data_IF_841471680224
#
_entry.id   IF_841471680224
#
_cell.length_a   1.000
_cell.length_b   1.000
_cell.length_c   1.000
_cell.angle_alpha   90.00
_cell.angle_beta   90.00
_cell.angle_gamma   90.00
#
_symmetry.space_group_name_H-M   'P 1'
#
loop_
_entity.id
_entity.type
_entity.pdbx_description
1 polymer ?
#
# COMPACT_ATOMS: atom_id res chain seq x y z
N UNK A 1 80.40 -51.12 32.24
CA UNK A 1 78.96 -50.84 32.23
C UNK A 1 78.46 -49.45 32.31
N UNK A 2 78.31 -49.22 30.64
CA UNK A 2 78.03 -48.08 30.44
C UNK A 2 76.86 -47.87 29.40
N UNK A 3 75.91 -47.13 29.46
CA UNK A 3 74.77 -47.41 29.05
C UNK A 3 74.64 -46.47 27.73
N UNK A 4 74.01 -47.35 26.80
CA UNK A 4 74.26 -46.03 25.16
C UNK A 4 72.60 -46.24 25.29
N UNK A 5 71.81 -44.96 25.12
CA UNK A 5 69.96 -44.74 25.08
C UNK A 5 70.75 -44.70 23.66
N UNK A 6 69.37 -45.48 23.06
CA UNK A 6 68.58 -44.84 21.90
C UNK A 6 67.47 -43.95 21.80
N UNK A 7 67.29 -43.34 20.68
CA UNK A 7 67.02 -41.80 20.86
C UNK A 7 66.21 -42.40 18.88
N UNK A 8 64.57 -43.01 19.97
CA UNK A 8 63.94 -42.85 18.51
C UNK A 8 62.98 -41.72 18.08
N UNK A 9 62.90 -41.14 16.92
CA UNK A 9 62.38 -39.92 15.96
C UNK A 9 60.82 -40.23 16.24
N UNK A 10 59.76 -39.53 16.78
CA UNK A 10 58.46 -40.03 16.55
C UNK A 10 58.26 -39.02 15.12
N UNK A 11 57.56 -39.60 14.15
CA UNK A 11 57.28 -38.99 13.08
C UNK A 11 55.79 -37.95 13.17
N UNK A 12 55.32 -37.42 13.40
CA UNK A 12 53.93 -37.09 13.64
C UNK A 12 53.54 -36.12 12.00
N UNK A 13 52.39 -36.85 11.40
CA UNK A 13 51.98 -36.56 10.01
C UNK A 13 50.48 -35.77 10.40
N UNK A 14 50.90 -34.80 10.04
CA UNK A 14 49.68 -33.13 9.83
C UNK A 14 48.66 -33.54 8.76
N UNK A 15 47.71 -34.02 9.09
CA UNK A 15 46.51 -34.53 8.40
C UNK A 15 45.70 -33.05 7.88
N UNK A 16 45.64 -32.68 6.84
CA UNK A 16 44.79 -31.10 6.74
C UNK A 16 43.62 -31.40 7.63
N UNK A 17 43.13 -30.55 8.31
CA UNK A 17 41.67 -30.59 8.51
C UNK A 17 40.70 -29.79 7.77
N UNK A 18 40.14 -30.50 6.96
CA UNK A 18 39.05 -29.43 5.88
C UNK A 18 37.56 -29.41 6.73
N UNK A 19 37.20 -27.92 7.05
CA UNK A 19 36.25 -27.63 7.63
C UNK A 19 35.47 -27.38 6.06
N UNK A 20 34.57 -28.29 6.02
CA UNK A 20 33.66 -28.64 5.33
C UNK A 20 32.06 -27.65 5.89
N UNK A 21 32.11 -26.53 5.56
CA UNK A 21 31.11 -25.24 6.44
C UNK A 21 29.53 -25.96 5.07
N UNK A 22 28.64 -26.90 5.43
CA UNK A 22 27.51 -27.34 5.53
C UNK A 22 26.80 -25.60 5.56
N UNK A 23 27.01 -24.77 4.16
CA UNK A 23 25.96 -23.79 4.05
C UNK A 23 24.56 -23.96 3.77
N UNK A 24 23.77 -25.11 3.68
CA UNK A 24 22.58 -24.74 3.19
C UNK A 24 21.90 -24.04 2.58
N UNK A 25 22.26 -24.38 1.10
CA UNK A 25 21.64 -23.08 0.35
C UNK A 25 20.03 -23.12 0.28
N UNK A 26 19.50 -22.05 1.43
CA UNK A 26 17.82 -21.36 1.77
C UNK A 26 17.60 -21.39 -0.26
N UNK A 27 16.56 -22.06 -0.97
CA UNK A 27 16.44 -21.80 -1.88
C UNK A 27 15.62 -20.60 -1.79
N UNK A 28 16.09 -19.34 -2.56
CA UNK A 28 15.23 -18.59 -2.84
C UNK A 28 14.14 -18.71 -3.25
N UNK A 29 13.03 -17.58 -2.70
CA UNK A 29 11.73 -18.09 -3.15
C UNK A 29 11.20 -17.54 -4.09
N UNK A 30 10.23 -18.14 -4.80
CA UNK A 30 9.59 -17.92 -6.39
C UNK A 30 8.57 -16.65 -6.23
N UNK A 31 8.35 -15.57 -6.55
CA UNK A 31 7.59 -14.46 -6.33
C UNK A 31 7.06 -14.21 -8.31
N UNK A 32 5.57 -14.29 -8.27
CA UNK A 32 4.99 -14.04 -9.58
C UNK A 32 5.31 -12.69 -9.87
N UNK A 33 5.18 -11.85 -10.96
CA UNK A 33 5.77 -10.66 -11.17
C UNK A 33 4.15 -9.98 -10.80
N UNK A 34 4.68 -8.73 -10.75
CA UNK A 34 3.34 -8.06 -9.57
C UNK A 34 2.78 -8.36 -8.37
N UNK A 35 2.79 -9.77 -7.56
CA UNK A 35 2.84 -10.12 -6.56
C UNK A 35 3.96 -9.51 -5.84
N UNK A 36 3.93 -9.52 -4.34
CA UNK A 36 4.98 -9.21 -3.68
C UNK A 36 6.09 -10.09 -2.57
N UNK A 37 6.85 -10.15 -2.53
CA UNK A 37 8.00 -10.16 -1.83
C UNK A 37 7.55 -9.86 0.00
N UNK A 38 7.68 -11.00 0.38
CA UNK A 38 7.63 -10.30 1.97
C UNK A 38 9.17 -11.51 3.20
N UNK A 39 9.42 -10.48 3.62
CA UNK A 39 10.40 -11.50 5.08
C UNK A 39 10.62 -10.18 6.19
N UNK A 40 10.76 -11.01 7.00
CA UNK A 40 11.11 -10.27 8.35
C UNK A 40 12.36 -10.07 8.88
N UNK A 41 12.67 -9.11 9.59
CA UNK A 41 13.91 -8.66 10.20
C UNK A 41 13.71 -8.56 11.35
N UNK A 42 14.17 -9.11 12.54
CA UNK A 42 14.23 -8.94 13.98
C UNK A 42 15.35 -7.54 14.13
N UNK A 43 14.66 -6.82 15.17
CA UNK A 43 15.86 -6.11 16.14
C UNK A 43 15.21 -6.02 17.80
N UNK A 44 15.69 -6.38 18.58
CA UNK A 44 15.84 -6.55 19.65
C UNK A 44 16.38 -5.47 20.55
N UNK A 45 15.82 -4.69 20.08
CA UNK A 45 15.91 -3.03 21.16
C UNK A 45 15.02 -2.50 21.28
N UNK A 46 14.66 -2.12 22.37
CA UNK A 46 13.40 -1.42 23.01
C UNK A 46 13.28 -0.16 22.58
N UNK A 47 12.71 0.37 21.89
CA UNK A 47 11.73 1.72 22.00
C UNK A 47 10.70 1.93 22.23
N UNK A 48 10.31 3.42 22.51
CA UNK A 48 9.19 4.19 23.35
C UNK A 48 8.34 4.34 21.84
N UNK A 49 8.60 3.96 20.87
CA UNK A 49 7.65 4.22 19.68
C UNK A 49 8.41 3.52 18.35
N UNK A 50 8.40 2.43 18.23
CA UNK A 50 9.07 1.49 17.43
C UNK A 50 8.50 2.05 15.68
N UNK A 51 7.11 2.44 15.79
CA UNK A 51 6.86 3.02 14.46
C UNK A 51 7.90 3.78 13.86
N UNK A 52 8.21 5.31 15.01
CA UNK A 52 8.69 6.50 14.83
C UNK A 52 10.83 6.21 14.94
N UNK A 53 10.99 5.38 15.76
CA UNK A 53 12.42 5.86 16.73
C UNK A 53 12.89 5.56 15.93
N UNK A 54 12.64 4.22 15.21
CA UNK A 54 13.61 2.99 14.40
C UNK A 54 13.68 3.27 12.80
N UNK A 55 13.89 3.12 11.77
CA UNK A 55 14.26 2.96 10.13
C UNK A 55 14.86 1.41 10.11
N UNK A 56 13.88 1.04 9.24
CA UNK A 56 14.38 -0.20 8.45
C UNK A 56 14.45 0.43 7.42
N UNK A 57 15.77 0.50 6.73
CA UNK A 57 16.43 0.85 5.81
C UNK A 57 16.47 -0.51 4.72
N UNK A 58 16.00 -0.26 3.59
CA UNK A 58 16.30 -1.70 2.50
C UNK A 58 16.93 -0.97 0.92
N UNK A 59 17.85 -1.56 0.79
CA UNK A 59 18.31 -1.74 -0.67
C UNK A 59 17.96 -2.87 -1.41
N UNK A 60 17.18 -2.66 -2.31
CA UNK A 60 17.24 -3.89 -3.58
C UNK A 60 17.92 -3.68 -4.57
N UNK A 61 18.39 -4.79 -5.13
CA UNK A 61 19.13 -4.68 -6.50
C UNK A 61 18.50 -5.55 -7.79
N UNK A 62 17.79 -5.13 -8.34
CA UNK A 62 17.03 -5.79 -9.36
C UNK A 62 17.93 -6.51 -10.63
N UNK A 63 17.28 -7.41 -11.28
CA UNK A 63 17.92 -8.25 -12.32
C UNK A 63 18.97 -7.84 -13.51
N UNK A 64 18.20 -6.43 -13.58
CA UNK A 64 18.74 -5.24 -14.68
C UNK A 64 19.71 -4.40 -13.44
N UNK A 65 20.12 -4.51 -12.51
CA UNK A 65 20.97 -4.03 -11.66
C UNK A 65 20.62 -2.84 -10.85
N UNK A 66 19.67 -2.45 -11.48
CA UNK A 66 19.04 -1.16 -11.02
C UNK A 66 18.67 -1.27 -9.74
N UNK A 67 19.19 -0.26 -8.90
CA UNK A 67 18.91 0.03 -7.42
C UNK A 67 17.91 0.62 -7.07
N UNK A 68 17.25 0.23 -5.83
CA UNK A 68 15.98 0.67 -5.55
C UNK A 68 15.92 1.05 -3.81
N UNK A 69 16.04 2.36 -3.60
CA UNK A 69 15.97 2.25 -1.76
C UNK A 69 14.78 2.72 -1.47
N UNK A 70 14.64 1.56 -0.47
CA UNK A 70 13.14 1.82 0.02
C UNK A 70 13.33 1.39 1.83
N UNK A 71 12.40 1.07 2.23
CA UNK A 71 12.25 0.83 3.35
C UNK A 71 11.06 -0.59 3.69
N UNK A 72 11.31 -0.78 5.13
CA UNK A 72 10.73 -2.02 6.03
C UNK A 72 9.55 -1.19 6.59
N UNK A 73 8.96 -1.85 7.31
CA UNK A 73 7.94 -1.48 8.85
C UNK A 73 7.97 -2.28 10.12
N UNK A 74 7.82 -1.77 10.91
CA UNK A 74 7.33 -2.26 12.37
C UNK A 74 6.36 -3.31 12.48
N UNK A 75 5.90 -4.55 13.09
CA UNK A 75 4.89 -5.30 12.65
C UNK A 75 5.01 -6.02 13.70
N UNK A 76 5.48 -5.65 15.12
CA UNK A 76 5.21 -6.23 16.87
C UNK A 76 5.53 -7.89 16.42
N UNK A 77 4.88 -8.84 16.81
CA UNK A 77 4.67 -9.77 16.50
C UNK A 77 4.85 -10.57 15.51
N UNK A 78 4.53 -9.92 14.03
CA UNK A 78 4.23 -10.53 13.10
C UNK A 78 2.65 -10.74 12.74
N UNK A 79 2.18 -10.68 13.30
CA UNK A 79 0.31 -11.70 13.60
C UNK A 79 -0.40 -10.64 14.20
N UNK A 80 -0.23 -9.53 13.81
CA UNK A 80 -1.33 -8.33 14.67
C UNK A 80 -1.19 -7.62 16.10
N UNK A 81 -0.06 -8.23 16.89
CA UNK A 81 -0.61 -8.34 17.98
C UNK A 81 1.12 -6.46 18.20
N UNK A 82 0.31 -5.73 18.85
CA UNK A 82 0.80 -4.83 18.96
C UNK A 82 2.18 -4.93 19.66
N UNK A 83 2.81 -5.43 20.22
CA UNK A 83 3.78 -5.53 20.82
C UNK A 83 5.16 -6.89 20.09
N UNK A 84 6.53 -6.38 19.99
CA UNK A 84 7.52 -7.62 19.43
C UNK A 84 8.25 -6.74 18.92
N UNK A 85 9.03 -7.83 18.25
CA UNK A 85 10.52 -7.35 17.70
C UNK A 85 10.84 -7.77 16.42
N UNK A 86 9.23 -7.48 15.43
CA UNK A 86 9.62 -8.04 14.16
C UNK A 86 9.23 -6.53 13.60
N UNK A 87 10.28 -6.82 12.19
CA UNK A 87 9.81 -5.71 11.30
C UNK A 87 9.72 -6.47 9.97
N UNK A 88 8.70 -5.67 8.90
CA UNK A 88 8.95 -6.62 7.61
C UNK A 88 9.67 -5.87 6.50
N UNK A 89 9.91 -6.58 5.68
CA UNK A 89 10.18 -6.17 4.26
C UNK A 89 9.02 -6.61 3.35
N UNK A 90 8.21 -5.53 2.58
CA UNK A 90 7.45 -6.02 1.62
C UNK A 90 7.63 -5.38 0.49
N UNK A 91 7.72 -6.17 -0.75
CA UNK A 91 8.42 -5.54 -2.05
C UNK A 91 7.92 -6.01 -3.17
N UNK A 92 6.54 -5.32 -3.99
CA UNK A 92 6.32 -5.55 -5.28
C UNK A 92 7.28 -6.37 -6.35
N UNK A 93 7.20 -7.34 -6.97
CA UNK A 93 7.92 -7.54 -7.84
C UNK A 93 7.83 -7.23 -8.92
N UNK A 94 8.82 -6.24 -9.50
CA UNK A 94 8.50 -5.60 -10.48
C UNK A 94 9.38 -6.13 -12.05
N UNK A 95 9.95 -7.06 -12.29
CA UNK A 95 11.02 -7.24 -13.33
C UNK A 95 11.19 -8.58 -13.07
N UNK A 96 11.45 -9.69 -14.08
CA UNK A 96 11.78 -11.30 -13.76
C UNK A 96 12.65 -11.35 -13.53
N UNK A 97 13.77 -12.33 -12.79
CA UNK A 97 14.90 -12.42 -12.49
C UNK A 97 15.25 -12.40 -11.00
N UNK A 98 16.59 -12.77 -10.50
CA UNK A 98 16.82 -12.88 -9.25
C UNK A 98 17.20 -11.21 -8.87
N UNK A 99 16.10 -11.37 -7.97
CA UNK A 99 16.60 -9.60 -6.87
C UNK A 99 17.20 -9.69 -5.69
N UNK A 100 18.47 -8.86 -5.14
CA UNK A 100 18.88 -9.25 -3.98
C UNK A 100 18.57 -8.15 -3.28
N UNK A 101 18.47 -8.34 -1.82
CA UNK A 101 18.05 -7.11 -1.20
C UNK A 101 18.65 -7.33 0.04
N UNK A 102 19.07 -5.58 0.77
CA UNK A 102 20.04 -5.23 1.92
C UNK A 102 18.98 -4.57 2.85
N UNK A 103 19.34 -5.39 3.99
CA UNK A 103 18.10 -4.14 5.50
C UNK A 103 19.64 -3.73 6.36
N UNK A 104 19.14 -2.37 7.10
CA UNK A 104 19.73 -2.23 7.86
C UNK A 104 19.16 -1.31 8.51
N UNK A 105 18.83 -0.75 10.00
CA UNK A 105 18.68 -0.55 11.21
C UNK A 105 19.73 0.97 11.21
N UNK A 106 18.61 2.33 11.30
CA UNK A 106 19.30 3.51 11.75
C UNK A 106 19.73 3.68 12.94
N UNK A 107 19.93 2.68 13.81
CA UNK A 107 20.21 2.70 15.09
C UNK A 107 21.34 1.86 14.99
N UNK A 108 22.03 1.43 14.12
CA UNK A 108 23.01 0.53 13.64
C UNK A 108 22.77 -0.74 14.16
N UNK A 109 21.75 -1.42 14.52
CA UNK A 109 21.55 -2.42 14.59
C UNK A 109 21.75 -3.16 13.42
N UNK A 110 22.46 -4.58 13.44
CA UNK A 110 22.68 -5.40 12.38
C UNK A 110 21.08 -6.18 11.72
N UNK A 111 21.64 -5.26 10.30
CA UNK A 111 19.68 -6.34 9.38
C UNK A 111 19.87 -7.52 9.18
N UNK A 112 19.36 -7.27 8.04
CA UNK A 112 19.10 -9.11 6.87
C UNK A 112 19.90 -8.77 5.86
N UNK A 113 20.24 -9.70 4.98
CA UNK A 113 20.56 -9.39 3.53
C UNK A 113 20.04 -11.03 3.00
N UNK A 114 19.49 -10.92 1.60
CA UNK A 114 18.86 -12.14 1.17
C UNK A 114 18.91 -12.15 -0.26
N UNK A 115 18.10 -12.97 -1.03
CA UNK A 115 17.69 -13.11 -2.57
C UNK A 115 16.12 -13.55 -2.60
N UNK A 116 15.85 -13.47 -3.67
CA UNK A 116 14.05 -13.71 -4.10
C UNK A 116 14.01 -14.24 -5.93
N UNK A 117 13.58 -14.48 -6.24
CA UNK A 117 13.15 -14.58 -7.65
C UNK A 117 11.86 -14.48 -7.71
N UNK A 118 11.84 -13.18 -8.71
CA UNK A 118 10.62 -12.68 -9.78
C UNK A 118 10.73 -13.74 -10.82
N UNK A 119 9.66 -14.23 -11.17
CA UNK A 119 9.22 -15.24 -12.62
C UNK A 119 7.71 -14.94 -13.09
N UNK A 120 7.50 -15.23 -14.23
CA UNK A 120 6.46 -14.73 -14.72
C UNK A 120 5.32 -15.60 -13.61
N UNK A 121 4.04 -14.59 -14.44
CA UNK A 121 2.99 -14.68 -13.79
C UNK A 121 1.67 -14.31 -14.13
N UNK A 122 0.47 -14.25 -13.82
CA UNK A 122 -0.52 -14.09 -14.61
C UNK A 122 -1.61 -12.92 -13.85
N UNK A 123 -0.83 -12.00 -12.66
CA UNK A 123 -1.72 -11.14 -12.51
C UNK A 123 -1.10 -9.43 -13.05
N UNK A 124 -2.29 -9.19 -13.27
CA UNK A 124 -2.11 -8.10 -14.23
C UNK A 124 -0.99 -6.94 -13.76
N UNK A 125 -0.89 -6.73 -12.52
CA UNK A 125 -0.02 -5.78 -12.08
C UNK A 125 -0.83 -4.59 -11.62
N UNK A 126 -0.21 -2.95 -11.16
CA UNK A 126 -1.02 -1.96 -10.70
C UNK A 126 -1.12 -1.18 -12.04
N UNK A 127 -2.46 -0.68 -11.75
CA UNK A 127 -3.23 0.64 -12.90
C UNK A 127 -2.38 1.72 -12.97
N UNK A 128 -1.80 2.39 -14.65
CA UNK A 128 -1.28 3.07 -14.58
C UNK A 128 -2.15 3.87 -15.56
N UNK A 129 -2.37 5.43 -15.46
CA UNK A 129 -3.08 5.69 -17.02
C UNK A 129 -2.70 5.58 -17.92
N UNK A 130 -3.85 5.20 -18.99
CA UNK A 130 -3.31 4.56 -20.62
C UNK A 130 -2.85 6.01 -21.32
N UNK A 131 -1.53 4.98 -21.62
CA UNK A 131 -0.50 6.41 -22.53
C UNK A 131 -0.94 6.44 -24.11
N UNK A 132 -2.15 5.81 -24.39
CA UNK A 132 -3.04 5.99 -25.80
C UNK A 132 -4.39 6.74 -25.51
N UNK A 133 -5.26 6.44 -24.40
CA UNK A 133 -6.02 7.23 -23.83
C UNK A 133 -5.87 7.85 -22.61
N UNK A 134 -5.40 9.15 -22.14
CA UNK A 134 -5.20 9.45 -20.73
C UNK A 134 -6.45 9.52 -19.95
N UNK A 135 -8.23 8.86 -20.54
CA UNK A 135 -9.33 9.18 -19.85
C UNK A 135 -9.63 7.96 -19.44
N UNK A 136 -8.77 6.77 -19.58
CA UNK A 136 -8.83 5.39 -19.12
C UNK A 136 -7.45 4.67 -18.30
N UNK A 137 -7.38 4.02 -17.42
CA UNK A 137 -6.70 3.12 -16.39
C UNK A 137 -6.24 1.81 -17.64
N UNK A 138 -4.89 1.94 -17.51
CA UNK A 138 -4.80 0.29 -18.40
C UNK A 138 -3.64 -0.39 -17.19
N UNK A 139 -3.91 -1.67 -17.15
CA UNK A 139 -3.09 -2.65 -16.76
C UNK A 139 -1.70 -2.71 -17.18
N UNK A 140 -0.56 -3.26 -15.90
CA UNK A 140 1.26 -3.26 -16.02
C UNK A 140 0.88 -4.36 -17.74
N UNK A 141 0.37 -4.98 -17.48
CA UNK A 141 0.24 -5.99 -18.43
C UNK A 141 -0.38 -5.68 -20.44
N UNK A 142 -0.66 -4.55 -19.97
CA UNK A 142 -1.07 -3.68 -21.41
C UNK A 142 -2.23 -3.62 -21.19
N UNK A 143 -2.99 -5.08 -20.99
CA UNK A 143 -4.45 -4.60 -21.16
C UNK A 143 -5.35 -3.39 -20.72
N UNK A 144 -5.99 -2.90 -21.44
CA UNK A 144 -7.10 -1.62 -20.91
C UNK A 144 -8.23 -2.06 -19.54
N UNK A 145 -7.65 -1.57 -18.68
CA UNK A 145 -8.53 -1.59 -17.59
C UNK A 145 -10.45 -0.80 -17.56
N UNK A 146 -11.54 -1.12 -17.91
CA UNK A 146 -12.43 -0.58 -17.84
C UNK A 146 -13.25 -0.68 -16.02
N UNK A 147 -13.50 0.01 -14.90
CA UNK A 147 -13.42 -0.09 -13.96
C UNK A 147 -15.44 -0.36 -13.84
N UNK A 148 -15.54 -2.01 -13.70
CA UNK A 148 -17.52 -1.81 -13.49
C UNK A 148 -16.86 -1.59 -11.37
N UNK A 149 -17.45 -0.41 -11.11
CA UNK A 149 -16.95 0.22 -9.83
C UNK A 149 -18.23 -0.14 -8.94
N UNK A 150 -17.87 -0.72 -7.72
CA UNK A 150 -19.20 -1.06 -6.44
C UNK A 150 -18.36 -0.03 -5.33
N UNK A 151 -19.45 0.54 -4.98
CA UNK A 151 -19.08 1.40 -2.87
C UNK A 151 -19.06 0.35 -1.99
N UNK A 152 -17.84 -0.16 -1.39
CA UNK A 152 -18.67 -1.06 -0.15
C UNK A 152 -17.73 -0.73 1.35
N UNK A 153 -18.13 0.64 1.22
CA UNK A 153 -17.20 1.32 2.29
C UNK A 153 -16.63 0.79 3.50
N UNK A 154 -17.44 -0.31 3.78
CA UNK A 154 -17.66 -0.72 5.51
C UNK A 154 -17.11 -2.01 5.32
N UNK A 155 -16.63 -2.67 4.15
CA UNK A 155 -15.97 -3.98 4.19
C UNK A 155 -14.81 -4.10 5.18
N UNK A 156 -13.93 -3.33 5.34
CA UNK A 156 -12.94 -3.51 6.37
C UNK A 156 -13.37 -3.42 7.85
N UNK A 157 -14.79 -3.20 8.33
CA UNK A 157 -15.11 -3.24 9.86
C UNK A 157 -16.04 -4.41 9.90
N UNK A 158 -16.39 -5.40 8.93
CA UNK A 158 -17.66 -6.51 8.78
C UNK A 158 -16.59 -7.88 9.27
N UNK A 159 -17.69 -8.52 10.01
CA UNK A 159 -17.29 -9.61 10.24
C UNK A 159 -16.69 -10.74 9.56
N UNK A 160 -16.00 -11.65 9.41
CA UNK A 160 -14.67 -12.27 7.92
C UNK A 160 -15.84 -13.32 7.07
N UNK A 161 -16.93 -13.31 7.63
CA UNK A 161 -18.24 -14.49 7.14
C UNK A 161 -18.58 -13.79 6.13
N UNK A 162 -19.18 -12.52 6.69
CA UNK A 162 -19.93 -11.24 6.26
C UNK A 162 -19.22 -10.74 4.82
N UNK A 163 -18.02 -10.28 5.02
CA UNK A 163 -17.02 -9.94 4.33
C UNK A 163 -17.17 -10.99 3.26
N UNK A 164 -16.12 -12.22 3.22
CA UNK A 164 -15.67 -12.66 2.73
C UNK A 164 -17.48 -13.38 1.85
N UNK A 165 -18.85 -13.56 2.34
CA UNK A 165 -19.61 -13.42 1.24
C UNK A 165 -20.10 -12.73 0.76
N UNK A 166 -20.32 -11.14 1.10
CA UNK A 166 -19.92 -9.72 0.08
C UNK A 166 -19.17 -10.07 -1.38
N UNK A 167 -17.70 -9.88 -0.49
CA UNK A 167 -17.20 -10.69 -1.74
C UNK A 167 -17.20 -11.84 -2.56
N UNK A 168 -17.58 -13.18 -2.38
CA UNK A 168 -18.06 -13.91 -3.40
C UNK A 168 -19.22 -13.30 -4.30
N UNK A 169 -20.30 -13.10 -3.47
CA UNK A 169 -21.52 -12.60 -3.89
C UNK A 169 -21.46 -11.64 -4.58
N UNK A 170 -20.98 -10.50 -5.12
CA UNK A 170 -20.58 -9.24 -6.02
C UNK A 170 -19.13 -9.20 -6.47
N UNK A 171 -18.15 -9.48 -6.08
CA UNK A 171 -16.83 -8.79 -7.03
C UNK A 171 -15.81 -10.43 -7.38
N UNK A 172 -15.33 -9.56 -8.40
CA UNK A 172 -14.62 -10.48 -9.26
C UNK A 172 -15.16 -11.28 -10.15
N UNK A 173 -14.51 -11.88 -11.37
CA UNK A 173 -15.46 -12.65 -12.21
C UNK A 173 -15.97 -14.00 -11.67
N UNK A 174 -16.01 -14.32 -10.73
CA UNK A 174 -16.79 -15.55 -10.15
C UNK A 174 -17.54 -15.14 -9.21
N UNK A 175 -18.19 -13.86 -9.24
CA UNK A 175 -19.23 -13.70 -8.45
C UNK A 175 -20.75 -14.01 -8.90
N UNK A 176 -21.28 -14.64 -7.30
CA UNK A 176 -22.34 -15.52 -7.59
C UNK A 176 -23.69 -14.99 -8.18
N UNK A 177 -23.29 -13.50 -7.65
CA UNK A 177 -24.60 -12.36 -8.62
C UNK A 177 -25.05 -12.66 -9.72
N UNK A 178 -23.67 -12.53 -10.27
CA UNK A 178 -23.25 -12.03 -11.89
C UNK A 178 -22.93 -10.69 -12.14
N UNK A 179 -22.79 -9.88 -11.25
CA UNK A 179 -22.37 -8.62 -11.37
C UNK A 179 -21.10 -8.27 -11.60
N UNK A 180 -20.07 -8.99 -10.78
CA UNK A 180 -18.67 -8.62 -11.43
C UNK A 180 -18.08 -7.70 -11.65
N UNK A 181 -18.21 -6.83 -10.08
CA UNK A 181 -17.50 -5.85 -10.03
C UNK A 181 -15.98 -5.99 -9.70
N UNK A 182 -15.08 -5.50 -10.84
CA UNK A 182 -13.89 -5.43 -10.90
C UNK A 182 -13.46 -4.72 -10.02
N UNK A 183 -13.53 -3.43 -9.51
CA UNK A 183 -13.17 -2.46 -8.56
C UNK A 183 -14.26 -2.40 -7.03
N UNK A 184 -13.26 -1.77 -6.13
CA UNK A 184 -14.41 -1.83 -4.98
C UNK A 184 -13.61 -0.40 -4.16
N UNK A 185 -14.77 0.32 -4.07
CA UNK A 185 -14.09 1.49 -2.63
C UNK A 185 -14.29 1.00 -1.37
N UNK A 186 -13.23 1.33 -0.56
CA UNK A 186 -13.54 0.92 1.09
C UNK A 186 -13.29 2.27 1.87
N UNK A 187 -13.21 2.23 3.03
CA UNK A 187 -13.06 3.29 3.88
C UNK A 187 -12.26 2.70 5.25
N UNK A 188 -11.48 3.26 5.66
CA UNK A 188 -10.45 3.10 6.85
C UNK A 188 -10.58 3.52 7.82
N UNK A 189 -11.28 4.76 8.07
CA UNK A 189 -11.46 5.87 9.14
C UNK A 189 -12.80 6.31 9.61
N UNK A 190 -13.62 4.97 9.13
CA UNK A 190 -15.26 5.95 9.46
C UNK A 190 -15.82 5.10 10.42
N UNK A 191 -15.33 3.67 10.54
CA UNK A 191 -15.68 2.53 11.85
C UNK A 191 -16.07 2.89 12.82
N UNK A 192 -15.84 3.87 13.46
CA UNK A 192 -16.25 4.19 14.69
C UNK A 192 -17.73 5.72 14.68
N UNK A 193 -17.57 6.23 12.99
CA UNK A 193 -18.49 6.80 12.95
C UNK A 193 -20.19 6.11 12.05
N UNK A 194 -19.80 4.72 11.72
CA UNK A 194 -20.62 3.92 11.27
C UNK A 194 -21.51 3.17 12.88
N UNK A 195 -20.71 3.29 13.65
CA UNK A 195 -20.49 2.56 14.68
C UNK A 195 -21.69 3.52 15.59
N UNK A 196 -20.93 4.18 16.23
CA UNK A 196 -21.56 5.44 17.23
C UNK A 196 -22.90 5.96 16.86
N UNK A 197 -23.14 6.60 15.74
CA UNK A 197 -24.48 6.96 14.67
C UNK A 197 -25.30 6.14 13.87
N UNK A 198 -25.32 4.41 14.34
CA UNK A 198 -26.02 3.25 13.56
C UNK A 198 -26.47 3.62 12.18
N UNK A 199 -25.22 4.17 11.68
CA UNK A 199 -25.57 4.63 10.11
C UNK A 199 -26.48 3.26 9.20
N UNK A 200 -25.66 2.09 9.46
CA UNK A 200 -26.57 1.16 9.37
C UNK A 200 -26.38 -0.04 10.15
N UNK A 201 -27.47 -0.76 9.76
CA UNK A 201 -27.61 -2.13 10.61
C UNK A 201 -26.51 -2.98 10.68
N UNK A 202 -25.66 -3.19 10.08
CA UNK A 202 -24.86 -4.09 10.27
C UNK A 202 -24.26 -4.09 11.53
N UNK A 203 -23.65 -5.59 11.55
CA UNK A 203 -22.73 -5.49 12.95
C UNK A 203 -21.28 -5.65 12.40
N UNK A 204 -20.38 -4.87 13.30
CA UNK A 204 -19.49 -5.02 12.97
C UNK A 204 -18.06 -5.82 14.29
N UNK A 205 -17.08 -5.96 14.08
CA UNK A 205 -16.22 -6.84 14.94
C UNK A 205 -15.83 -5.52 15.59
N UNK A 206 -15.49 -6.34 16.91
CA UNK A 206 -14.85 -5.80 17.84
C UNK A 206 -13.68 -6.07 18.56
N UNK A 207 -12.47 -5.50 19.12
CA UNK A 207 -12.16 -4.10 18.86
C UNK A 207 -12.96 -3.42 17.26
N UNK A 208 -13.38 -2.08 17.50
CA UNK A 208 -14.14 -1.61 16.34
C UNK A 208 -12.45 -0.94 15.75
N UNK A 209 -12.41 -1.32 14.30
CA UNK A 209 -11.34 -1.24 12.85
C UNK A 209 -11.28 -0.05 13.27
N UNK A 210 -9.44 0.44 13.28
CA UNK A 210 -8.95 1.73 13.00
C UNK A 210 -7.57 1.82 13.00
N UNK A 211 -7.07 2.12 12.49
CA UNK A 211 -5.65 1.93 11.86
C UNK A 211 -4.75 2.46 12.96
N UNK A 212 -4.80 3.17 14.16
CA UNK A 212 -4.52 3.55 15.33
C UNK A 212 -4.91 3.40 16.07
N UNK A 213 -4.11 3.00 17.11
CA UNK A 213 -4.70 2.96 18.61
C UNK A 213 -5.79 4.08 19.02
N UNK A 214 -6.84 3.87 19.90
CA UNK A 214 -7.34 4.32 20.31
C UNK A 214 -7.58 4.24 21.94
N UNK A 215 -6.82 5.21 22.53
CA UNK A 215 -6.71 4.91 24.51
C UNK A 215 -7.79 6.28 24.55
N UNK A 216 -8.09 5.80 25.82
CA UNK A 216 -9.20 7.12 26.68
C UNK A 216 -9.97 7.57 25.71
N UNK A 217 -10.96 7.19 24.82
CA UNK A 217 -11.27 7.86 23.73
C UNK A 217 -10.78 9.25 22.17
N UNK A 218 -9.17 8.69 22.77
CA UNK A 218 -8.24 9.53 21.90
C UNK A 218 -7.73 9.14 21.26
N UNK A 219 -7.62 9.07 19.86
CA UNK A 219 -6.77 8.62 18.91
C UNK A 219 -5.42 8.93 18.53
N UNK A 220 -4.08 7.88 19.12
CA UNK A 220 -2.86 8.31 18.92
C UNK A 220 -2.38 8.04 17.31
N UNK A 221 -2.31 9.54 16.66
CA UNK A 221 -1.77 9.28 15.34
C UNK A 221 -0.36 8.31 15.19
N UNK A 222 0.55 8.46 16.49
CA UNK A 222 1.99 8.11 16.31
C UNK A 222 2.07 6.54 16.60
N UNK A 223 0.72 5.79 16.63
CA UNK A 223 0.49 4.56 17.22
C UNK A 223 -0.14 3.76 16.31
N UNK A 224 0.02 3.04 15.86
CA UNK A 224 -0.41 2.13 14.46
C UNK A 224 -1.54 0.66 15.01
N UNK A 225 -2.30 0.33 14.86
CA UNK A 225 -2.91 -0.60 15.05
C UNK A 225 -3.10 -1.58 14.36
N UNK A 226 -1.93 -2.52 15.07
CA UNK A 226 -1.52 -3.87 14.04
C UNK A 226 -2.75 -4.57 13.88
N UNK A 227 -3.39 -5.20 14.97
CA UNK A 227 -4.24 -6.11 14.24
C UNK A 227 -5.42 -5.43 13.34
N UNK A 228 -5.70 -4.45 13.40
CA UNK A 228 -6.62 -3.59 12.46
C UNK A 228 -6.01 -3.59 10.62
N UNK A 229 -4.46 -3.31 10.82
CA UNK A 229 -3.49 -3.47 9.82
C UNK A 229 -3.77 -4.67 9.15
N UNK A 230 -3.43 -5.50 9.95
CA UNK A 230 -3.34 -7.23 9.56
C UNK A 230 -4.73 -7.78 9.27
N UNK A 231 -5.87 -6.91 9.24
CA UNK A 231 -7.18 -7.17 8.64
C UNK A 231 -7.08 -6.64 7.53
N UNK A 232 -6.84 -5.18 7.29
CA UNK A 232 -6.30 -4.81 6.23
C UNK A 232 -6.04 -5.49 5.05
N UNK A 233 -4.55 -5.74 5.43
CA UNK A 233 -3.80 -6.97 4.40
C UNK A 233 -4.26 -8.11 3.92
N UNK A 234 -5.38 -8.46 5.00
CA UNK A 234 -5.75 -9.72 4.78
C UNK A 234 -6.74 -9.14 3.38
N UNK A 235 -7.73 -8.67 3.89
CA UNK A 235 -8.97 -8.67 2.62
C UNK A 235 -8.23 -7.90 1.68
N UNK A 236 -7.33 -6.97 1.50
CA UNK A 236 -6.46 -6.49 0.12
C UNK A 236 -5.98 -7.84 -0.77
N UNK A 237 -5.71 -8.88 -0.14
CA UNK A 237 -4.98 -10.09 -0.36
C UNK A 237 -6.63 -10.77 -1.03
N UNK A 238 -7.39 -10.88 -0.10
CA UNK A 238 -8.78 -11.81 -1.06
C UNK A 238 -9.09 -11.17 -2.22
N UNK A 239 -8.86 -9.61 -2.09
CA UNK A 239 -9.75 -8.70 -3.19
C UNK A 239 -8.48 -9.03 -4.42
N UNK A 240 -7.12 -9.36 -4.19
CA UNK A 240 -6.12 -9.54 -5.30
C UNK A 240 -6.42 -10.38 -5.91
N UNK A 241 -6.69 -11.68 -5.02
CA UNK A 241 -6.99 -13.27 -5.70
C UNK A 241 -8.12 -13.32 -6.96
N UNK A 242 -9.20 -12.57 -6.58
CA UNK A 242 -10.48 -11.97 -7.05
C UNK A 242 -10.30 -10.97 -8.87
N UNK A 243 -8.73 -10.17 -8.55
CA UNK A 243 -8.43 -9.97 -9.73
C UNK A 243 -9.19 -8.39 -9.37
N UNK A 244 -9.65 -7.39 -7.87
CA UNK A 244 -10.36 -6.53 -8.00
C UNK A 244 -9.32 -5.55 -6.85
N UNK A 245 -9.84 -4.28 -7.90
CA UNK A 245 -8.79 -3.01 -7.26
C UNK A 245 -9.77 -2.45 -6.66
N UNK A 246 -8.83 -1.74 -5.25
CA UNK A 246 -9.59 -1.22 -3.97
C UNK A 246 -8.79 -0.02 -4.08
N UNK A 247 -10.10 0.79 -4.17
CA UNK A 247 -10.16 2.73 -3.81
C UNK A 247 -10.40 2.87 -2.76
N UNK A 248 -9.25 3.64 -1.58
CA UNK A 248 -9.07 3.96 -0.71
C UNK A 248 -10.30 5.41 -0.67
N UNK A 249 -11.50 5.17 0.00
CA UNK A 249 -12.14 6.11 -0.85
C UNK A 249 -12.07 7.49 0.22
N UNK A 250 -11.89 7.21 1.28
CA UNK A 250 -11.23 7.89 2.47
C UNK A 250 -9.74 8.33 2.75
N UNK A 251 -9.27 7.93 1.87
CA UNK A 251 -7.41 7.84 1.93
C UNK A 251 -7.11 7.68 2.81
N UNK A 252 -5.61 8.16 2.52
CA UNK A 252 -4.27 7.83 3.73
C UNK A 252 -4.45 8.65 5.22
N UNK A 253 -5.16 9.72 4.76
CA UNK A 253 -5.04 10.85 6.16
C UNK A 253 -6.89 11.03 6.59
N UNK A 254 -6.70 10.13 7.64
CA UNK A 254 -8.54 10.12 8.12
C UNK A 254 -9.10 11.73 8.44
N UNK A 255 -10.41 11.64 8.60
CA UNK A 255 -11.10 12.98 9.42
C UNK A 255 -11.16 13.31 10.28
N UNK A 256 -11.67 14.53 11.29
CA UNK A 256 -11.01 16.01 10.65
C UNK A 256 -9.80 16.06 10.00
N UNK A 257 -9.27 16.78 9.32
CA UNK A 257 -7.75 16.91 8.79
C UNK A 257 -7.03 17.66 10.23
N UNK A 258 -8.13 18.39 10.88
CA UNK A 258 -7.86 18.48 12.09
C UNK A 258 -6.91 17.75 13.37
N UNK A 259 -7.46 16.76 13.02
CA UNK A 259 -6.70 15.39 13.97
C UNK A 259 -5.17 14.61 13.44
N UNK A 260 -4.93 15.09 12.17
CA UNK A 260 -3.56 14.45 11.91
C UNK A 260 -2.69 15.70 12.65
N UNK A 261 -1.50 15.14 12.34
CA UNK A 261 -0.04 15.61 13.22
C UNK A 261 0.14 16.77 11.43
N UNK A 262 0.19 17.49 12.28
CA UNK A 262 0.74 19.05 11.54
C UNK A 262 1.91 19.18 11.06
N UNK A 263 3.32 18.87 11.53
CA UNK A 263 4.34 18.84 11.88
C UNK A 263 4.65 17.60 10.50
N UNK A 264 5.72 18.37 9.67
CA UNK A 264 6.06 17.26 8.42
C UNK A 264 6.64 16.64 8.78
N UNK A 265 7.65 16.07 9.82
CA UNK A 265 8.26 15.19 9.94
C UNK A 265 7.83 13.67 10.34
N UNK A 266 6.13 14.07 11.43
CA UNK A 266 5.34 13.12 11.37
C UNK A 266 4.57 12.63 10.35
N UNK A 267 4.15 13.97 9.42
CA UNK A 267 3.39 13.55 8.18
C UNK A 267 4.47 12.18 7.11
N UNK A 268 5.71 12.75 6.74
CA UNK A 268 6.63 11.95 6.07
C UNK A 268 6.49 10.36 6.94
N UNK A 269 6.73 10.29 7.83
CA UNK A 269 6.89 9.32 8.55
C UNK A 269 5.62 7.98 8.52
N UNK A 270 4.52 8.67 8.56
CA UNK A 270 3.08 8.21 8.37
C UNK A 270 3.12 7.64 6.80
N UNK A 271 3.38 8.67 5.40
CA UNK A 271 3.30 7.96 4.65
C UNK A 271 4.03 7.20 3.98
N UNK A 272 5.66 7.00 4.79
CA UNK A 272 6.54 5.63 4.74
C UNK A 272 5.62 4.69 5.16
N UNK A 273 5.41 4.71 6.52
CA UNK A 273 4.55 3.67 7.01
C UNK A 273 3.54 2.66 6.01
N UNK A 274 2.27 3.61 5.64
CA UNK A 274 1.63 3.01 4.91
C UNK A 274 2.05 2.83 3.27
N UNK A 275 2.80 3.28 2.89
CA UNK A 275 3.93 3.07 1.63
C UNK A 275 4.55 1.96 1.69
N UNK A 276 5.21 1.40 3.03
CA UNK A 276 5.72 0.21 2.92
C UNK A 276 5.23 -0.96 3.31
N UNK A 277 3.51 -0.73 4.11
CA UNK A 277 3.31 -1.86 4.24
C UNK A 277 2.09 -2.39 3.07
N UNK A 278 1.64 -0.82 2.82
CA UNK A 278 -0.05 -1.41 1.61
C UNK A 278 0.82 -1.03 0.21
N UNK A 279 2.19 -0.50 -0.14
CA UNK A 279 2.82 0.19 -1.20
C UNK A 279 2.73 -1.31 -2.58
N UNK A 280 3.10 -2.26 -1.66
CA UNK A 280 3.82 -3.64 -2.38
C UNK A 280 2.40 -4.22 -3.03
N UNK A 281 1.29 -3.87 -2.51
CA UNK A 281 0.34 -4.75 -2.91
C UNK A 281 -0.79 -3.78 -4.71
N UNK A 282 -0.27 -5.08 -5.77
CA UNK A 282 -0.73 -3.93 -7.05
C UNK A 282 -1.99 -3.76 -7.37
N UNK A 283 -3.12 -3.96 -6.26
CA UNK A 283 -4.23 -4.04 -6.73
C UNK A 283 -4.78 -2.43 -5.88
N UNK A 284 -4.09 -1.55 -5.56
CA UNK A 284 -4.62 -0.89 -4.40
C UNK A 284 -4.13 0.78 -5.53
N UNK A 285 -5.26 1.72 -5.46
CA UNK A 285 -5.39 3.14 -5.76
C UNK A 285 -5.73 3.46 -3.74
N UNK A 286 -4.02 4.76 -3.98
CA UNK A 286 -4.10 5.47 -2.90
C UNK A 286 -4.76 6.47 -3.03
N UNK A 287 -5.55 7.45 -2.42
CA UNK A 287 -5.77 8.57 -1.69
C UNK A 287 -5.35 9.40 -0.96
N UNK A 288 -5.28 11.07 -1.39
CA UNK A 288 -4.78 11.82 0.06
C UNK A 288 -6.15 12.17 0.17
N UNK A 289 -6.27 12.56 1.90
CA UNK A 289 -7.83 13.02 2.54
C UNK A 289 -8.83 11.69 2.37
N UNK A 290 -9.76 12.61 3.46
CA UNK A 290 -10.98 11.81 4.11
C UNK A 290 -11.96 12.49 3.57
N UNK A 291 -13.13 11.52 2.46
CA UNK A 291 -14.10 12.34 2.04
C UNK A 291 -13.89 13.52 1.00
N UNK A 292 -14.48 14.55 0.36
CA UNK A 292 -14.16 15.58 -0.72
C UNK A 292 -13.56 16.80 0.32
N UNK A 293 -12.52 17.00 -0.03
CA UNK A 293 -11.70 18.38 0.00
C UNK A 293 -12.51 19.38 -0.56
N UNK A 294 -13.12 19.90 0.69
CA UNK A 294 -14.43 20.81 0.17
C UNK A 294 -13.56 22.66 0.67
N UNK A 295 -12.56 22.88 0.66
CA UNK A 295 -12.21 24.10 0.68
C UNK A 295 -10.16 23.97 -0.36
N UNK A 296 -10.15 25.33 -0.98
CA UNK A 296 -8.67 25.20 -1.42
C UNK A 296 -7.60 25.23 -0.25
N UNK A 297 -7.69 25.87 0.70
CA UNK A 297 -6.97 25.68 2.04
C UNK A 297 -6.55 24.13 2.39
N UNK A 298 -7.52 23.50 2.30
CA UNK A 298 -7.43 21.63 2.68
C UNK A 298 -5.95 21.31 1.38
N UNK A 299 -6.38 21.52 0.36
CA UNK A 299 -5.85 21.29 -0.86
C UNK A 299 -4.27 21.55 -0.88
N UNK A 300 -4.33 22.59 -0.58
CA UNK A 300 -2.78 23.36 -0.30
C UNK A 300 -2.03 22.46 1.21
N UNK A 301 -2.72 21.87 1.99
CA UNK A 301 -2.16 21.20 3.18
C UNK A 301 -1.50 19.74 2.63
N UNK A 302 -2.19 19.36 1.65
CA UNK A 302 -1.86 17.86 0.89
C UNK A 302 -0.49 17.85 -0.19
N UNK A 303 -0.87 18.49 -0.67
CA UNK A 303 0.51 19.36 -1.29
C UNK A 303 1.96 18.71 -1.21
N UNK A 304 2.57 18.87 -0.17
CA UNK A 304 3.54 18.25 0.12
C UNK A 304 3.80 17.07 0.59
N UNK A 305 2.97 16.66 1.21
CA UNK A 305 2.27 15.19 1.40
C UNK A 305 2.65 14.27 -0.19
N UNK A 306 1.42 14.61 -0.96
CA UNK A 306 1.41 14.33 -2.62
C UNK A 306 3.22 14.10 -2.79
N UNK A 307 3.67 14.95 -2.88
CA UNK A 307 5.14 15.08 -3.52
C UNK A 307 6.18 14.80 -3.28
N UNK A 308 5.79 14.06 -1.58
CA UNK A 308 6.72 13.43 -0.58
C UNK A 308 6.68 11.55 -1.07
N UNK A 309 5.39 11.32 -1.27
CA UNK A 309 4.52 10.26 -1.72
C UNK A 309 5.30 9.64 -3.01
N UNK A 310 5.60 10.82 -4.06
CA UNK A 310 5.75 10.41 -5.02
C UNK A 310 7.33 10.37 -5.49
N UNK A 311 7.71 11.07 -4.37
CA UNK A 311 9.28 10.91 -4.11
C UNK A 311 10.08 9.64 -3.95
N UNK A 312 8.88 8.72 -3.11
CA UNK A 312 9.37 7.87 -2.21
C UNK A 312 8.62 6.58 -2.62
N UNK A 313 8.00 6.43 -3.61
CA UNK A 313 6.96 5.51 -4.14
C UNK A 313 7.89 5.00 -5.76
N UNK A 314 8.66 3.33 -5.15
CA UNK A 314 9.18 2.71 -5.88
C UNK A 314 8.22 2.34 -7.39
N UNK A 315 6.84 2.14 -6.68
CA UNK A 315 6.02 1.45 -7.68
C UNK A 315 5.42 2.31 -8.45
N UNK A 316 5.28 3.72 -8.82
CA UNK A 316 4.45 4.48 -9.54
C UNK A 316 3.12 4.27 -9.32
N UNK A 317 2.65 4.16 -8.14
CA UNK A 317 1.45 3.71 -8.09
C UNK A 317 0.08 4.99 -8.51
N UNK A 318 -1.01 4.97 -8.95
CA UNK A 318 -2.16 5.88 -8.90
C UNK A 318 -2.23 6.35 -7.44
N UNK A 319 -2.13 7.80 -7.31
CA UNK A 319 -2.38 8.32 -6.65
C UNK A 319 -3.19 9.54 -6.74
N UNK A 320 -3.81 9.90 -5.62
CA UNK A 320 -5.61 11.16 -6.45
C UNK A 320 -5.74 12.05 -4.77
N UNK A 321 -6.41 13.04 -5.23
CA UNK A 321 -7.27 13.44 -4.16
C UNK A 321 -8.69 13.50 -4.39
N UNK A 322 -9.39 12.94 -3.21
CA UNK A 322 -10.84 13.17 -3.13
C UNK A 322 -11.25 14.40 -3.50
N UNK A 323 -12.19 15.39 -4.42
CA UNK A 323 -12.46 16.25 -4.12
C UNK A 323 -13.43 17.05 -4.31
N UNK A 324 -13.87 18.12 -3.59
CA UNK A 324 -15.50 18.57 -3.90
C UNK A 324 -15.71 19.58 -5.59
N UNK A 325 -16.71 19.19 -6.33
CA UNK A 325 -16.43 20.07 -7.59
C UNK A 325 -16.43 21.54 -7.58
N UNK A 326 -16.65 22.30 -6.50
CA UNK A 326 -16.66 23.53 -6.02
C UNK A 326 -15.58 23.90 -5.55
N UNK A 327 -14.59 23.03 -5.62
CA UNK A 327 -13.38 23.62 -5.21
C UNK A 327 -12.56 23.51 -6.70
N UNK A 328 -12.31 24.75 -6.57
CA UNK A 328 -11.58 25.62 -7.91
C UNK A 328 -10.27 25.79 -7.96
N UNK A 329 -9.19 24.72 -7.78
CA UNK A 329 -8.25 24.31 -7.26
C UNK A 329 -7.61 24.03 -8.89
N UNK A 330 -6.87 24.15 -9.32
CA UNK A 330 -6.01 23.16 -10.49
C UNK A 330 -5.49 22.25 -9.83
N UNK A 331 -5.05 20.68 -10.42
CA UNK A 331 -4.49 19.89 -10.10
C UNK A 331 -3.36 19.34 -11.16
N UNK A 332 -3.38 20.18 -11.91
CA UNK A 332 -2.80 19.87 -12.80
C UNK A 332 -1.44 20.13 -13.18
N UNK A 333 -1.15 20.68 -11.87
CA UNK A 333 0.37 21.07 -11.69
C UNK A 333 0.98 20.27 -11.00
N UNK A 334 0.55 19.20 -10.09
CA UNK A 334 0.97 18.13 -9.76
C UNK A 334 0.88 17.08 -9.62
N UNK A 335 2.24 16.44 -10.53
CA UNK A 335 2.55 15.28 -11.40
C UNK A 335 1.58 14.26 -10.53
N UNK A 336 1.93 14.34 -9.32
CA UNK A 336 1.57 12.76 -7.68
C UNK A 336 0.31 13.33 -8.03
N UNK A 337 -0.79 13.41 -8.59
CA UNK A 337 -2.54 13.58 -8.92
C UNK A 337 -2.42 12.95 -10.20
N UNK A 338 -2.42 11.36 -10.49
CA UNK A 338 -2.60 10.93 -11.62
C UNK A 338 -3.97 10.71 -12.37
N UNK A 339 -4.74 10.87 -11.32
CA UNK A 339 -6.68 10.88 -11.99
C UNK A 339 -7.42 12.26 -11.11
N UNK A 340 -8.32 12.19 -11.62
CA UNK A 340 -9.58 12.98 -11.04
C UNK A 340 -10.33 12.31 -10.27
N UNK A 341 -10.49 12.58 -8.96
CA UNK A 341 -11.62 11.98 -8.31
C UNK A 341 -12.57 12.74 -7.63
N UNK A 342 -13.87 13.01 -7.72
CA UNK A 342 -14.55 14.25 -7.38
C UNK A 342 -16.08 13.74 -7.31
N UNK A 343 -16.48 14.62 -6.07
CA UNK A 343 -17.71 14.50 -5.41
C UNK A 343 -18.74 15.70 -6.00
N UNK A 344 -20.01 15.37 -6.28
CA UNK A 344 -21.18 15.55 -7.16
C UNK A 344 -21.42 16.88 -6.09
N UNK A 345 -22.04 17.99 -5.03
CA UNK A 345 -22.34 18.47 -4.44
C UNK A 345 -23.97 18.17 -4.47
N UNK A 346 -24.68 17.72 -5.51
CA UNK A 346 -26.06 17.46 -5.69
C UNK A 346 -26.75 16.49 -4.65
N UNK A 347 -25.49 15.21 -4.62
CA UNK A 347 -25.89 14.19 -3.42
C UNK A 347 -26.10 14.74 -2.34
N UNK A 348 -25.60 15.77 -1.84
CA UNK A 348 -25.88 16.30 -0.46
C UNK A 348 -26.97 17.16 -0.36
N UNK A 349 -27.58 17.98 -1.36
CA UNK A 349 -28.56 18.78 -1.03
C UNK A 349 -29.94 17.76 -1.79
N UNK A 350 -29.95 16.96 -2.41
CA UNK A 350 -31.12 16.15 -2.64
C UNK A 350 -30.82 14.83 -2.90
N UNK A 351 -31.04 13.49 -1.92
CA UNK A 351 -30.37 13.00 -1.86
C UNK A 351 -31.23 11.53 -2.36
N UNK A 352 -32.52 11.89 -3.20
CA UNK A 352 -33.17 11.52 -4.49
C UNK A 352 -32.15 11.30 -5.46
N UNK A 353 -31.30 12.14 -6.01
CA UNK A 353 -31.00 12.72 -7.16
C UNK A 353 -29.48 11.54 -7.57
N UNK A 354 -29.27 10.53 -6.80
CA UNK A 354 -28.00 10.03 -6.98
C UNK A 354 -27.68 9.27 -8.19
N UNK A 355 -26.60 10.16 -9.17
CA UNK A 355 -26.28 9.66 -10.45
C UNK A 355 -27.34 9.42 -11.68
N UNK A 356 -28.10 10.47 -12.00
CA UNK A 356 -28.82 10.56 -13.24
C UNK A 356 -27.79 10.68 -14.49
N UNK A 357 -27.98 9.81 -15.74
CA UNK A 357 -27.51 10.10 -16.55
C UNK A 357 -26.73 11.70 -17.16
N UNK A 358 -27.54 12.36 -17.04
CA UNK A 358 -27.32 13.97 -17.19
C UNK A 358 -26.14 14.62 -16.48
N UNK A 359 -25.89 13.58 -15.49
CA UNK A 359 -24.75 13.71 -14.69
C UNK A 359 -22.90 13.85 -15.33
N UNK A 360 -23.39 12.64 -16.46
CA UNK A 360 -22.18 12.04 -17.32
C UNK A 360 -22.01 13.70 -18.06
N UNK A 361 -23.10 14.42 -18.72
CA UNK A 361 -22.87 15.39 -19.37
C UNK A 361 -21.97 16.93 -18.43
N UNK A 362 -22.03 17.05 -17.27
CA UNK A 362 -21.49 17.88 -16.57
C UNK A 362 -19.91 17.18 -15.89
N UNK A 363 -19.98 15.94 -15.87
CA UNK A 363 -18.29 15.24 -15.76
C UNK A 363 -17.57 15.48 -17.18
N UNK A 364 -18.19 15.68 -18.15
CA UNK A 364 -17.77 15.77 -19.81
C UNK A 364 -17.37 17.05 -19.98
N UNK A 365 -18.36 18.09 -19.53
CA UNK A 365 -17.79 19.53 -19.38
C UNK A 365 -17.06 19.74 -18.42
N UNK A 366 -16.65 18.77 -17.02
CA UNK A 366 -15.64 19.54 -16.37
C UNK A 366 -14.16 18.80 -16.86
N UNK A 367 -14.11 17.42 -17.60
CA UNK A 367 -12.72 17.01 -18.10
C UNK A 367 -12.49 18.04 -19.52
N UNK A 368 -13.24 18.22 -19.86
CA UNK A 368 -13.24 19.54 -21.11
C UNK A 368 -11.92 20.77 -20.48
N UNK A 369 -12.02 20.84 -18.71
CA UNK A 369 -10.86 22.09 -18.48
C UNK A 369 -9.96 21.40 -17.56
N UNK A 370 -9.83 20.08 -17.37
CA UNK A 370 -8.51 19.06 -16.91
C UNK A 370 -7.47 18.78 -18.04
N UNK A 371 -7.99 18.67 -19.62
CA UNK A 371 -7.37 17.75 -20.58
C UNK A 371 -6.59 19.02 -20.76
N UNK A 372 -5.16 18.64 -21.35
CA UNK A 372 -4.33 19.73 -21.78
C UNK A 372 -4.85 20.17 -23.07
N UNK A 373 -5.20 21.20 -23.17
CA UNK A 373 -5.38 22.17 -24.45
C UNK A 373 -3.97 21.89 -24.93
N UNK A 374 -3.89 21.82 -26.63
CA UNK A 374 -2.45 22.41 -27.09
C UNK A 374 -2.57 23.84 -26.95
N UNK A 375 -1.24 24.50 -27.98
CA UNK A 375 -0.99 25.85 -27.88
C UNK A 375 -2.12 26.42 -28.53
N UNK A 376 -3.07 25.90 -29.25
CA UNK A 376 -4.29 25.82 -30.13
C UNK A 376 -5.76 26.31 -29.22
N UNK A 377 -5.64 25.66 -28.36
CA UNK A 377 -6.55 25.71 -28.02
C UNK A 377 -8.20 24.73 -27.86
N UNK A 378 -7.27 23.64 -28.43
CA UNK A 378 -8.35 22.14 -29.31
C UNK A 378 -7.73 21.38 -28.15
N UNK A 379 -9.42 20.95 -28.00
CA UNK A 379 -9.52 19.67 -27.28
C UNK A 379 -8.97 18.54 -28.34
N UNK A 380 -8.46 17.88 -27.96
CA UNK A 380 -7.66 16.73 -28.96
C UNK A 380 -9.42 15.55 -28.71
N UNK A 381 -9.96 15.99 -29.81
CA UNK A 381 -10.68 15.16 -30.42
C UNK A 381 -10.48 13.53 -30.62
N UNK A 382 -11.07 12.57 -30.09
CA UNK A 382 -10.59 11.04 -30.46
C UNK A 382 -10.86 10.94 -31.33
N UNK A 383 -10.17 9.79 -32.19
CA UNK A 383 -10.06 9.15 -33.91
C UNK A 383 -10.61 7.90 -33.21
#
# INVERSE_FOLDING_TARGET
MSAIKKISFLFVLLLPIIFISNTKQVKAADIELYNYFETQVTNNNSYTNPFFDVDLNVQLTSPSSQTYDFFGFYDGNGLGGQTGNIWKIRFMCMEQGTWNWQASFSDNTPGSSGTFNCVSGNISGPLKVNPNNNLWFQQSNGNNFYPKWYNMAELPYLPSDEQQNLIDTYLGSQSTSGYNYNMVSITTAQAKNYTDNNLNSNTYETPIFSLYVNQSGTTDYTQFDLNSWKRLDNLIQSLAQKNVYVYFYDGIFNTPISNFPTDTATRQKYVKYYLAREGAFYNTILTLGTGPISTALNFFYFIPVGRYFEQIDPFNKIFTVYKSQNVNVSTNTETWIKTGSLAYPEYFTNPGDGGTASDATIANNYIKKFTPVDAGGNINKPV
#
